data_IF_580624691843
#
_entry.id   IF_580624691843
#
_cell.length_a   1.000
_cell.length_b   1.000
_cell.length_c   1.000
_cell.angle_alpha   90.00
_cell.angle_beta   90.00
_cell.angle_gamma   90.00
#
_symmetry.space_group_name_H-M   'P 1'
#
loop_
_entity.id
_entity.type
_entity.pdbx_description
1 polymer ?
#
# COMPACT_ATOMS: atom_id res chain seq x y z
N UNK A 1 -15.11 38.35 -19.53
CA UNK A 1 -13.50 37.58 -19.61
C UNK A 1 -13.36 36.87 -18.44
N UNK A 2 -13.39 35.29 -18.21
CA UNK A 2 -12.97 34.74 -17.76
C UNK A 2 -11.70 34.28 -17.49
N UNK A 3 -10.94 34.48 -16.54
CA UNK A 3 -9.33 34.13 -16.49
C UNK A 3 -9.25 32.60 -15.89
N UNK A 4 -9.15 31.71 -17.63
CA UNK A 4 -8.85 30.47 -17.47
C UNK A 4 -7.61 30.46 -16.19
N UNK A 5 -7.65 29.79 -15.03
CA UNK A 5 -6.77 29.52 -14.31
C UNK A 5 -6.26 28.37 -14.90
N UNK A 6 -4.43 28.52 -15.36
CA UNK A 6 -3.67 27.40 -16.10
C UNK A 6 -3.42 26.56 -14.55
N UNK A 7 -3.77 25.24 -14.84
CA UNK A 7 -3.98 24.14 -13.70
C UNK A 7 -2.11 24.06 -14.06
N UNK A 8 -1.71 24.28 -12.56
CA UNK A 8 0.21 24.47 -12.36
C UNK A 8 0.35 22.61 -12.73
N UNK A 9 1.68 22.57 -13.26
CA UNK A 9 2.08 21.06 -13.05
C UNK A 9 1.97 20.26 -12.13
N UNK A 10 1.91 20.94 -10.70
CA UNK A 10 2.08 20.79 -9.65
C UNK A 10 0.54 20.20 -9.13
N UNK A 11 -0.49 20.61 -9.87
CA UNK A 11 -1.60 20.02 -9.35
C UNK A 11 -2.01 18.76 -9.85
N UNK A 12 -1.37 17.76 -10.72
CA UNK A 12 -1.22 16.29 -10.43
C UNK A 12 -0.31 16.00 -9.58
N UNK A 13 -0.25 15.02 -8.42
CA UNK A 13 0.49 14.34 -8.08
C UNK A 13 0.68 13.26 -8.82
N UNK A 14 2.23 12.95 -8.93
CA UNK A 14 2.01 11.48 -10.08
C UNK A 14 1.78 10.52 -9.57
N UNK A 15 1.29 10.31 -8.19
CA UNK A 15 0.61 9.27 -7.29
C UNK A 15 -0.86 8.97 -8.32
N UNK A 16 -1.15 9.98 -8.49
CA UNK A 16 -2.64 10.08 -8.90
C UNK A 16 -3.16 9.35 -10.59
N UNK A 17 -2.09 8.93 -10.59
CA UNK A 17 -2.49 7.62 -12.26
C UNK A 17 -3.44 6.67 -11.89
N UNK A 18 -4.60 6.74 -11.98
CA UNK A 18 -5.95 5.67 -11.46
C UNK A 18 -5.33 4.52 -11.92
N UNK A 19 -4.95 4.28 -12.87
CA UNK A 19 -4.40 2.87 -13.60
C UNK A 19 -3.39 2.12 -13.19
N UNK A 20 -2.02 3.06 -12.45
CA UNK A 20 -1.10 2.13 -11.52
C UNK A 20 -1.82 2.01 -10.08
N UNK A 21 -2.52 2.69 -9.38
CA UNK A 21 -3.15 2.43 -8.44
C UNK A 21 -3.92 0.94 -8.47
N UNK A 22 -4.48 0.92 -10.07
CA UNK A 22 -5.67 -0.46 -9.88
C UNK A 22 -4.58 -1.60 -10.42
N UNK A 23 -3.30 -1.32 -10.96
CA UNK A 23 -2.74 -2.48 -11.50
C UNK A 23 -2.19 -3.37 -10.88
N UNK A 24 -1.82 -2.94 -9.04
CA UNK A 24 -0.99 -4.09 -8.63
C UNK A 24 -2.28 -4.27 -7.07
N UNK A 25 -3.05 -5.07 -7.16
CA UNK A 25 -3.90 -4.73 -5.67
C UNK A 25 -3.61 -6.51 -5.61
N UNK A 26 -2.93 -5.74 -3.87
CA UNK A 26 -2.26 -7.62 -2.76
C UNK A 26 -3.69 -7.85 -2.06
N UNK A 27 -3.66 -8.76 -2.36
CA UNK A 27 -4.89 -10.03 -1.44
C UNK A 27 -4.16 -10.39 -0.33
N UNK A 28 -4.42 -10.38 0.96
CA UNK A 28 -4.19 -10.12 2.25
C UNK A 28 -5.46 -11.67 3.03
N UNK A 29 -5.13 -12.53 3.94
CA UNK A 29 -5.78 -13.01 4.34
C UNK A 29 -5.28 -13.61 6.13
N UNK A 30 -6.60 -13.44 6.41
CA UNK A 30 -6.32 -13.14 7.85
C UNK A 30 -6.53 -15.02 8.54
N UNK A 31 -4.78 -15.26 9.10
CA UNK A 31 -4.95 -16.83 9.40
C UNK A 31 -5.91 -17.48 10.09
N UNK A 32 -6.57 -16.35 10.94
CA UNK A 32 -7.27 -17.11 12.46
C UNK A 32 -8.75 -16.46 11.43
N UNK A 33 -10.03 -15.60 11.46
CA UNK A 33 -10.63 -15.91 11.14
C UNK A 33 -11.32 -15.89 9.35
N UNK A 34 -10.22 -15.71 8.61
CA UNK A 34 -10.58 -16.12 6.94
C UNK A 34 -10.48 -14.74 6.18
N UNK A 35 -10.85 -13.96 7.50
CA UNK A 35 -11.09 -12.15 6.11
C UNK A 35 -10.04 -11.85 5.31
N UNK A 36 -10.56 -11.57 3.98
CA UNK A 36 -9.72 -10.80 2.90
C UNK A 36 -10.50 -9.98 2.83
N UNK A 37 -8.82 -9.15 2.46
CA UNK A 37 -8.80 -7.52 2.20
C UNK A 37 -7.95 -7.14 0.84
N UNK A 38 -8.21 -6.28 0.28
CA UNK A 38 -7.65 -5.92 -0.79
C UNK A 38 -6.93 -4.58 -0.76
N UNK A 39 -5.40 -4.81 -0.94
CA UNK A 39 -4.69 -3.69 -0.33
C UNK A 39 -4.03 -2.87 -1.64
N UNK A 40 -4.04 -1.45 -2.25
CA UNK A 40 -3.27 -1.19 -3.25
C UNK A 40 -1.48 -1.71 -3.02
N UNK A 41 -1.15 -1.55 -4.27
CA UNK A 41 0.39 -1.79 -4.10
C UNK A 41 1.02 -0.69 -4.00
N UNK A 42 0.68 0.76 -3.91
CA UNK A 42 1.14 1.87 -3.51
C UNK A 42 1.65 1.68 -2.06
N UNK A 43 0.56 0.81 -1.25
CA UNK A 43 0.40 1.15 0.56
C UNK A 43 1.56 0.07 0.83
N UNK A 44 2.01 -1.12 0.04
CA UNK A 44 3.19 -2.07 -0.05
C UNK A 44 4.30 -1.34 -0.24
N UNK A 45 4.50 -0.95 -1.59
CA UNK A 45 6.04 -0.41 -1.76
C UNK A 45 6.13 0.76 -0.58
N UNK A 46 5.43 1.47 0.03
CA UNK A 46 5.59 2.20 1.04
C UNK A 46 6.07 1.68 2.06
N UNK A 47 5.99 0.51 2.15
CA UNK A 47 5.99 -0.20 3.93
C UNK A 47 7.24 -0.91 3.32
N UNK A 48 7.69 -0.80 1.85
CA UNK A 48 8.92 -2.06 0.96
C UNK A 48 10.21 -0.72 1.00
N UNK A 49 9.83 0.34 1.01
CA UNK A 49 10.64 1.23 1.20
C UNK A 49 11.20 1.85 2.71
N UNK A 50 10.40 1.66 3.48
CA UNK A 50 10.41 2.02 4.55
C UNK A 50 11.62 0.82 5.30
N UNK A 51 11.91 -0.52 4.56
CA UNK A 51 12.57 -1.62 5.00
C UNK A 51 13.75 -1.35 4.18
N UNK A 52 13.85 -0.93 3.32
CA UNK A 52 15.22 -0.53 2.50
C UNK A 52 15.76 1.22 2.96
N UNK A 53 14.90 1.78 3.70
CA UNK A 53 15.90 2.77 4.34
C UNK A 53 16.00 2.38 6.03
N UNK A 54 15.71 1.33 6.48
CA UNK A 54 15.71 0.79 8.11
C UNK A 54 16.22 -0.47 7.88
N UNK A 55 18.01 -1.10 7.85
CA UNK A 55 18.28 -2.02 7.75
C UNK A 55 18.50 -2.99 9.59
N UNK A 56 17.67 -2.43 10.51
CA UNK A 56 17.48 -2.90 11.28
C UNK A 56 15.82 -3.28 11.43
N UNK A 57 15.42 -2.36 10.75
CA UNK A 57 13.57 -3.00 10.38
C UNK A 57 13.43 -3.79 9.39
N UNK A 58 14.25 -4.12 8.63
CA UNK A 58 14.45 -4.97 7.08
C UNK A 58 14.98 -6.47 8.31
N UNK A 59 15.65 -6.61 8.75
CA UNK A 59 16.24 -8.04 9.56
C UNK A 59 15.07 -8.45 10.56
N UNK A 60 13.99 -8.12 10.55
CA UNK A 60 12.75 -8.65 11.17
C UNK A 60 11.96 -8.89 10.46
N UNK A 61 12.22 -8.90 8.83
CA UNK A 61 11.02 -9.23 8.28
C UNK A 61 11.38 -9.63 7.06
N UNK A 62 11.14 -11.50 6.76
CA UNK A 62 11.93 -12.50 5.61
C UNK A 62 11.01 -11.98 4.30
N UNK A 63 9.69 -11.32 4.25
CA UNK A 63 9.51 -11.89 3.02
C UNK A 63 9.29 -10.39 2.55
N UNK A 64 9.84 -9.21 2.89
CA UNK A 64 9.67 -7.64 2.33
C UNK A 64 7.89 -7.33 1.87
N UNK A 65 6.98 -7.89 2.91
CA UNK A 65 5.49 -7.83 2.70
C UNK A 65 5.29 -7.26 4.08
N UNK A 66 3.92 -5.95 3.97
CA UNK A 66 3.87 -5.63 4.83
C UNK A 66 3.34 -6.88 6.08
N UNK A 67 2.56 -6.26 7.28
CA UNK A 67 1.70 -7.30 8.12
C UNK A 67 1.15 -6.56 8.48
N UNK A 68 -0.51 -6.71 8.20
CA UNK A 68 -1.70 -6.16 8.63
C UNK A 68 -2.46 -6.92 9.54
N UNK A 69 -3.33 -5.81 10.56
CA UNK A 69 -4.04 -6.45 11.48
C UNK A 69 -5.60 -6.50 10.94
N UNK A 70 -5.95 -7.41 11.65
CA UNK A 70 -7.20 -7.55 11.10
C UNK A 70 -8.51 -7.27 11.49
N UNK A 71 -9.26 -6.46 10.99
CA UNK A 71 -9.95 -5.50 12.22
C UNK A 71 -11.49 -6.31 12.54
N UNK A 72 -11.30 -7.81 12.35
CA UNK A 72 -12.30 -8.50 12.77
C UNK A 72 -12.23 -9.00 14.05
N UNK A 73 -10.28 -9.47 14.18
CA UNK A 73 -10.35 -10.60 15.58
C UNK A 73 -8.93 -9.73 15.86
N UNK A 74 -8.71 -8.68 15.08
CA UNK A 74 -6.92 -8.15 15.53
C UNK A 74 -5.72 -9.19 15.61
N UNK A 75 -6.37 -10.59 15.02
CA UNK A 75 -5.09 -11.51 13.99
C UNK A 75 -4.37 -10.71 12.78
N UNK A 76 -3.17 -11.75 12.45
CA UNK A 76 -2.54 -11.21 11.56
C UNK A 76 -2.86 -11.98 10.05
N UNK A 77 -2.70 -10.53 9.19
CA UNK A 77 -3.00 -10.72 7.88
C UNK A 77 -2.09 -11.04 6.84
N UNK A 78 -1.58 -12.14 6.05
CA UNK A 78 -0.82 -12.55 5.11
C UNK A 78 -1.10 -12.64 3.80
N UNK A 79 -0.31 -11.54 2.90
CA UNK A 79 -0.76 -12.01 1.38
C UNK A 79 -0.80 -13.56 1.36
N UNK A 80 -1.42 -13.34 0.32
CA UNK A 80 -2.39 -14.63 -0.27
C UNK A 80 -1.79 -15.08 -1.58
#
# INVERSE_FOLDING_TARGET
>A
MVRKKRKSLYDTIPFDDPKEIQRDMYKYQCIHCRYEEEVPGYVVEEFVWWEEMDEEYAKTKEDRMPTLVCPKCEGMLKSK
#
